data_IF_669348120994
#
_entry.id   IF_669348120994
#
_cell.length_a   1.000
_cell.length_b   1.000
_cell.length_c   1.000
_cell.angle_alpha   90.00
_cell.angle_beta   90.00
_cell.angle_gamma   90.00
#
_symmetry.space_group_name_H-M   'P 1'
#
loop_
_entity.id
_entity.type
_entity.pdbx_description
1 polymer ?
#
# COMPACT_ATOMS: atom_id res chain seq x y z
N UNK A 1 70.94 -25.10 -28.10
CA UNK A 1 70.33 -24.08 -27.15
C UNK A 1 69.22 -24.32 -27.50
N UNK A 2 68.45 -24.78 -26.79
CA UNK A 2 66.72 -25.26 -27.23
C UNK A 2 66.23 -24.38 -26.10
N UNK A 3 65.19 -23.47 -26.78
CA UNK A 3 64.51 -22.64 -25.65
C UNK A 3 63.12 -23.49 -25.23
N UNK A 4 63.27 -23.74 -23.90
CA UNK A 4 62.31 -24.08 -22.92
C UNK A 4 61.24 -23.23 -22.31
N UNK A 5 60.93 -22.36 -22.68
CA UNK A 5 59.94 -21.61 -22.22
C UNK A 5 58.30 -21.63 -22.78
N UNK A 6 57.57 -22.17 -23.67
CA UNK A 6 56.89 -22.38 -24.55
C UNK A 6 55.86 -22.76 -23.06
N UNK A 7 55.60 -23.96 -22.56
CA UNK A 7 54.88 -24.80 -21.78
C UNK A 7 54.02 -23.94 -20.48
N UNK A 8 54.92 -23.15 -19.73
CA UNK A 8 54.90 -22.31 -18.92
C UNK A 8 53.81 -20.98 -18.98
N UNK A 9 54.23 -20.27 -20.16
CA UNK A 9 53.24 -19.32 -20.70
C UNK A 9 51.88 -19.45 -20.74
N UNK A 10 51.65 -20.88 -22.05
CA UNK A 10 50.23 -21.56 -22.03
C UNK A 10 49.28 -21.86 -20.84
N UNK A 11 50.11 -22.40 -19.68
CA UNK A 11 49.33 -22.36 -18.51
C UNK A 11 48.85 -21.29 -17.80
N UNK A 12 49.78 -20.24 -17.62
CA UNK A 12 49.60 -19.11 -17.31
C UNK A 12 48.74 -18.23 -17.67
N UNK A 13 48.32 -18.40 -19.58
CA UNK A 13 47.38 -17.59 -20.38
C UNK A 13 46.21 -18.81 -19.93
N UNK A 14 45.88 -19.36 -19.77
CA UNK A 14 44.70 -20.58 -19.57
C UNK A 14 44.42 -20.25 -18.36
N UNK A 15 44.95 -20.39 -16.68
CA UNK A 15 44.85 -19.79 -16.00
C UNK A 15 44.10 -18.84 -15.37
N UNK A 16 44.43 -17.76 -16.38
CA UNK A 16 44.02 -16.31 -16.50
C UNK A 16 42.93 -16.06 -17.20
N UNK A 17 42.44 -16.83 -18.01
CA UNK A 17 41.06 -16.92 -18.78
C UNK A 17 40.30 -17.41 -18.14
N UNK A 18 40.43 -19.16 -17.58
CA UNK A 18 39.78 -19.50 -16.38
C UNK A 18 39.25 -18.13 -15.06
N UNK A 19 40.16 -17.95 -14.63
CA UNK A 19 39.95 -17.12 -13.55
C UNK A 19 39.09 -15.49 -14.27
N UNK A 20 39.32 -14.97 -15.19
CA UNK A 20 38.11 -14.05 -15.46
C UNK A 20 36.40 -14.94 -15.88
N UNK A 21 36.69 -16.06 -16.56
CA UNK A 21 35.40 -16.79 -16.70
C UNK A 21 34.82 -16.70 -15.48
N UNK A 22 35.57 -17.03 -14.26
CA UNK A 22 34.94 -17.61 -12.77
C UNK A 22 34.40 -16.17 -12.49
N UNK A 23 35.10 -14.82 -12.39
CA UNK A 23 34.61 -13.95 -11.88
C UNK A 23 33.59 -13.46 -12.57
N UNK A 24 33.58 -13.45 -14.10
CA UNK A 24 32.11 -13.08 -15.07
C UNK A 24 30.74 -14.17 -14.37
N UNK A 25 31.20 -14.91 -14.23
CA UNK A 25 30.27 -16.12 -13.75
C UNK A 25 29.36 -16.01 -12.40
N UNK A 26 30.58 -15.48 -11.48
CA UNK A 26 30.18 -14.94 -10.29
C UNK A 26 29.40 -13.27 -10.24
N UNK A 27 29.75 -12.61 -11.27
CA UNK A 27 29.20 -11.37 -11.42
C UNK A 27 27.91 -11.69 -11.91
N UNK A 28 27.54 -12.66 -12.78
CA UNK A 28 26.45 -12.91 -13.49
C UNK A 28 25.16 -13.30 -12.38
N UNK A 29 25.68 -14.13 -11.49
CA UNK A 29 24.75 -14.76 -10.34
C UNK A 29 24.14 -13.54 -9.31
N UNK A 30 25.45 -12.70 -8.94
CA UNK A 30 25.15 -11.73 -8.11
C UNK A 30 23.97 -11.12 -9.07
N UNK A 31 24.39 -11.00 -10.39
CA UNK A 31 23.34 -9.69 -10.55
C UNK A 31 22.21 -9.85 -11.13
N UNK A 32 21.60 -11.40 -10.97
CA UNK A 32 20.90 -12.17 -11.00
C UNK A 32 19.91 -12.36 -9.59
N UNK A 33 20.55 -12.46 -9.23
CA UNK A 33 19.74 -13.13 -7.39
C UNK A 33 18.92 -11.58 -6.70
N UNK A 34 20.58 -10.31 -6.81
CA UNK A 34 20.58 -9.09 -6.44
C UNK A 34 19.51 -7.76 -7.45
N UNK A 35 19.59 -8.24 -8.70
CA UNK A 35 19.22 -7.37 -9.43
C UNK A 35 17.97 -7.89 -10.62
N UNK A 36 18.05 -8.91 -11.45
CA UNK A 36 16.96 -9.74 -11.91
C UNK A 36 16.23 -10.69 -11.18
N UNK A 37 16.15 -10.92 -10.47
CA UNK A 37 15.10 -12.45 -9.71
C UNK A 37 14.23 -11.13 -8.91
N UNK A 38 14.93 -9.97 -8.20
CA UNK A 38 14.03 -8.71 -7.71
C UNK A 38 13.17 -8.14 -8.15
N UNK A 39 13.34 -7.85 -9.66
CA UNK A 39 13.08 -7.09 -10.35
C UNK A 39 12.20 -7.42 -11.71
N UNK A 40 12.54 -9.00 -11.15
CA UNK A 40 11.75 -9.72 -12.85
C UNK A 40 9.76 -9.34 -12.26
N UNK A 41 9.35 -8.48 -13.44
CA UNK A 41 7.82 -8.43 -13.36
C UNK A 41 7.84 -7.03 -12.99
N UNK A 42 9.02 -6.13 -12.95
CA UNK A 42 8.85 -5.49 -12.27
C UNK A 42 8.19 -3.67 -13.75
N UNK A 43 8.52 -4.20 -15.08
CA UNK A 43 8.39 -3.49 -16.11
C UNK A 43 7.03 -4.02 -16.78
N UNK A 44 6.35 -5.12 -16.52
CA UNK A 44 4.96 -5.78 -16.67
C UNK A 44 4.23 -5.00 -15.55
N UNK A 45 4.59 -5.02 -13.94
CA UNK A 45 3.49 -4.11 -13.00
C UNK A 45 3.55 -2.68 -13.59
N UNK A 46 4.41 -2.36 -14.00
CA UNK A 46 4.38 -0.82 -14.69
C UNK A 46 3.86 -0.40 -15.96
N UNK A 47 3.64 -1.52 -16.93
CA UNK A 47 2.79 -1.99 -18.27
C UNK A 47 1.52 -1.85 -17.69
N UNK A 48 1.08 -3.01 -16.61
CA UNK A 48 -0.61 -2.97 -16.39
C UNK A 48 -1.07 -2.00 -15.78
N UNK A 49 -0.53 -0.79 -15.47
CA UNK A 49 -1.27 0.74 -14.80
C UNK A 49 -1.77 1.16 -15.76
N UNK A 50 -1.79 0.88 -16.85
CA UNK A 50 -2.82 0.79 -18.44
C UNK A 50 -4.13 0.25 -17.89
N UNK A 51 -4.59 -0.23 -16.92
CA UNK A 51 -5.46 -0.23 -16.33
C UNK A 51 -6.49 0.90 -15.58
N UNK A 52 -7.11 1.44 -16.61
CA UNK A 52 -7.87 2.72 -15.57
C UNK A 52 -7.52 3.66 -15.17
N UNK A 53 -7.50 4.84 -16.01
CA UNK A 53 -7.02 6.29 -14.57
C UNK A 53 -8.23 6.01 -13.60
N UNK A 54 -7.09 6.31 -12.48
CA UNK A 54 -8.40 6.41 -10.86
C UNK A 54 -9.25 7.37 -11.32
N UNK A 55 -10.50 7.44 -10.69
CA UNK A 55 -11.29 8.68 -11.08
C UNK A 55 -11.11 9.64 -9.79
N UNK A 56 -11.95 10.97 -10.32
CA UNK A 56 -11.42 12.13 -9.84
C UNK A 56 -12.28 11.64 -8.22
N UNK A 57 -11.39 11.89 -7.41
CA UNK A 57 -11.84 11.94 -5.73
C UNK A 57 -12.20 13.24 -6.07
N UNK A 58 -13.50 13.77 -4.95
CA UNK A 58 -13.76 14.61 -4.37
C UNK A 58 -12.57 15.25 -3.04
N UNK A 59 -13.14 16.53 -2.93
CA UNK A 59 -12.26 16.97 -1.90
C UNK A 59 -12.04 16.64 -0.84
N UNK A 60 -13.34 16.27 0.13
CA UNK A 60 -13.57 15.89 1.02
C UNK A 60 -13.41 14.67 1.94
N UNK A 61 -13.11 13.78 0.74
CA UNK A 61 -12.60 12.35 0.96
C UNK A 61 -11.05 12.43 0.87
N UNK A 62 -10.24 13.34 0.83
CA UNK A 62 -9.09 13.88 1.03
C UNK A 62 -8.97 14.45 2.35
N UNK A 63 -9.84 14.88 3.25
CA UNK A 63 -9.82 15.52 4.51
C UNK A 63 -9.51 14.60 5.67
N UNK A 64 -9.66 14.99 6.75
CA UNK A 64 -9.40 13.94 7.83
C UNK A 64 -11.24 13.23 7.83
N UNK A 65 -10.85 12.02 8.40
CA UNK A 65 -12.20 11.13 8.47
C UNK A 65 -11.97 10.58 9.90
N UNK A 66 -13.41 10.48 10.47
CA UNK A 66 -13.51 9.90 12.15
C UNK A 66 -14.21 8.60 11.87
N UNK A 67 -13.94 7.56 12.79
CA UNK A 67 -14.70 6.36 12.72
C UNK A 67 -15.20 5.94 14.00
N UNK A 68 -16.21 5.67 14.33
CA UNK A 68 -17.35 5.84 15.32
C UNK A 68 -17.96 3.70 15.74
N UNK A 69 -16.67 3.22 16.37
CA UNK A 69 -17.44 1.62 16.40
C UNK A 69 -17.33 1.34 18.20
N UNK A 70 -17.41 2.20 18.97
CA UNK A 70 -17.27 1.61 20.44
C UNK A 70 -18.97 1.54 20.92
N UNK A 71 -19.53 2.93 20.87
CA UNK A 71 -20.99 2.56 21.06
C UNK A 71 -22.03 2.32 19.78
N UNK A 72 -21.72 2.73 18.87
CA UNK A 72 -22.99 2.83 17.78
C UNK A 72 -24.21 3.65 17.85
N UNK A 73 -24.56 4.53 18.41
CA UNK A 73 -25.45 5.44 18.65
C UNK A 73 -25.34 6.94 18.19
N UNK A 74 -26.36 7.55 17.91
CA UNK A 74 -26.34 9.11 18.18
C UNK A 74 -25.19 9.78 19.31
N UNK A 75 -25.73 9.70 20.26
CA UNK A 75 -25.52 10.92 21.73
C UNK A 75 -23.26 10.48 21.67
N UNK A 76 -23.19 9.33 21.47
CA UNK A 76 -21.64 9.29 20.98
C UNK A 76 -20.98 9.59 19.66
N UNK A 77 -21.11 9.72 18.59
CA UNK A 77 -21.29 10.55 17.14
C UNK A 77 -21.25 11.81 17.69
N UNK A 78 -22.13 12.28 18.41
CA UNK A 78 -22.26 14.29 18.99
C UNK A 78 -20.61 14.11 19.70
N UNK A 79 -20.53 13.05 20.67
CA UNK A 79 -19.76 13.84 21.79
C UNK A 79 -18.54 13.49 21.23
N UNK A 80 -18.21 12.67 20.32
CA UNK A 80 -16.89 12.27 19.75
C UNK A 80 -16.51 13.72 18.75
N UNK A 81 -17.93 14.34 18.15
CA UNK A 81 -17.27 15.78 17.18
C UNK A 81 -17.40 16.69 18.00
N UNK A 82 -17.90 16.79 18.78
CA UNK A 82 -17.99 17.93 20.19
C UNK A 82 -16.48 17.98 20.73
N UNK A 83 -15.83 17.14 20.84
CA UNK A 83 -14.42 17.09 21.60
C UNK A 83 -13.41 17.35 20.28
N UNK A 84 -13.78 16.44 19.01
CA UNK A 84 -12.94 17.23 17.73
C UNK A 84 -12.75 18.69 17.94
N UNK A 85 -13.83 19.47 18.12
CA UNK A 85 -14.32 21.08 17.94
C UNK A 85 -14.17 21.78 18.94
N UNK A 86 -14.12 21.18 19.84
CA UNK A 86 -13.49 21.66 21.11
C UNK A 86 -12.31 21.63 21.03
N UNK A 87 -11.35 21.00 20.78
CA UNK A 87 -9.71 20.56 20.46
C UNK A 87 -9.03 21.91 18.85
N UNK A 88 -9.99 21.82 18.31
CA UNK A 88 -9.56 22.19 17.07
C UNK A 88 -9.14 21.75 16.03
N UNK A 89 -9.69 20.34 16.06
CA UNK A 89 -9.05 19.35 15.16
C UNK A 89 -9.90 18.98 14.17
N UNK A 90 -9.50 19.05 12.80
CA UNK A 90 -10.33 19.51 11.35
C UNK A 90 -10.87 17.84 11.28
N UNK A 91 -12.27 18.00 11.16
CA UNK A 91 -12.99 17.01 10.92
C UNK A 91 -14.09 16.79 9.82
N UNK A 92 -13.95 16.44 9.10
CA UNK A 92 -14.59 16.44 7.51
C UNK A 92 -15.77 15.20 7.25
N UNK A 93 -15.59 13.86 7.70
CA UNK A 93 -16.12 12.97 7.26
C UNK A 93 -16.24 12.23 9.03
N UNK A 94 -17.76 11.51 8.74
CA UNK A 94 -17.36 10.28 10.36
C UNK A 94 -18.27 9.11 9.85
N UNK A 95 -17.69 8.21 9.65
CA UNK A 95 -18.11 7.24 9.55
C UNK A 95 -18.53 6.03 10.64
N UNK A 96 -19.82 5.44 10.58
CA UNK A 96 -20.84 5.08 11.83
C UNK A 96 -21.17 3.83 11.04
N UNK A 97 -19.84 3.14 12.00
CA UNK A 97 -20.22 1.27 11.87
C UNK A 97 -21.26 0.89 12.41
N UNK A 98 -21.65 -0.83 11.86
CA UNK A 98 -22.31 -1.85 12.37
C UNK A 98 -22.77 -1.36 13.95
N UNK A 99 -23.53 -1.49 14.78
CA UNK A 99 -24.77 -1.81 14.23
C UNK A 99 -25.63 -0.49 14.24
N UNK A 100 -25.63 0.29 13.21
CA UNK A 100 -26.83 1.05 12.63
C UNK A 100 -28.13 0.96 12.57
N UNK A 101 -28.18 -0.37 11.99
CA UNK A 101 -29.21 -1.11 11.57
C UNK A 101 -30.19 -2.07 12.52
N UNK A 102 -31.35 -1.98 12.44
CA UNK A 102 -32.27 -3.21 12.94
C UNK A 102 -31.35 -4.83 12.79
N UNK A 103 -30.51 -4.56 11.83
CA UNK A 103 -30.52 -6.18 11.61
C UNK A 103 -29.14 -6.21 10.89
N UNK A 104 -28.30 -6.57 10.52
CA UNK A 104 -27.19 -6.78 9.68
C UNK A 104 -27.49 -6.57 7.95
N UNK A 105 -27.08 -5.64 7.13
CA UNK A 105 -27.73 -5.55 6.22
C UNK A 105 -29.20 -5.32 5.37
N UNK A 106 -29.96 -4.88 6.58
CA UNK A 106 -31.35 -4.89 5.80
C UNK A 106 -31.84 -3.20 5.39
N UNK A 107 -30.83 -2.21 5.84
CA UNK A 107 -30.95 -0.81 5.30
C UNK A 107 -31.69 -0.07 6.36
N UNK A 108 -32.34 -0.66 7.17
CA UNK A 108 -33.21 -0.10 8.19
C UNK A 108 -32.30 0.51 9.61
N UNK A 109 -32.22 2.22 9.71
CA UNK A 109 -31.68 2.81 10.38
C UNK A 109 -32.50 2.15 12.01
N UNK A 110 -31.87 1.73 12.74
CA UNK A 110 -32.56 1.89 14.04
C UNK A 110 -32.74 2.73 14.69
N UNK A 111 -33.49 3.15 15.05
CA UNK A 111 -34.48 4.53 15.60
C UNK A 111 -33.76 4.55 17.29
N UNK A 112 -34.09 3.38 17.67
CA UNK A 112 -33.41 3.53 19.36
C UNK A 112 -31.83 4.21 19.58
N UNK A 113 -31.26 3.84 18.18
CA UNK A 113 -29.57 3.95 18.44
C UNK A 113 -29.62 6.18 17.92
N UNK A 114 -30.33 5.89 16.79
CA UNK A 114 -30.33 7.14 16.12
C UNK A 114 -31.84 7.50 15.92
N UNK A 115 -32.29 8.68 16.49
CA UNK A 115 -33.53 8.58 16.92
C UNK A 115 -33.57 9.80 15.67
N UNK A 116 -34.92 10.07 15.18
CA UNK A 116 -35.08 10.85 14.05
C UNK A 116 -33.56 10.45 12.97
N UNK A 117 -33.53 9.75 12.00
CA UNK A 117 -32.33 9.40 11.44
C UNK A 117 -32.23 10.58 10.69
N UNK A 118 -33.67 11.25 9.84
CA UNK A 118 -33.46 12.27 8.81
C UNK A 118 -32.92 13.34 9.16
N UNK A 119 -33.40 13.63 10.36
CA UNK A 119 -33.03 14.79 11.33
C UNK A 119 -31.38 15.01 11.71
N UNK A 120 -31.13 13.53 12.28
CA UNK A 120 -29.66 13.51 12.69
C UNK A 120 -28.49 13.59 11.60
N UNK A 121 -29.15 12.55 10.45
CA UNK A 121 -28.06 12.56 9.34
C UNK A 121 -27.89 14.11 8.78
N UNK A 122 -29.30 14.65 8.59
CA UNK A 122 -29.13 15.68 7.93
C UNK A 122 -28.61 17.19 8.63
N UNK A 123 -28.39 17.05 10.09
CA UNK A 123 -27.40 18.10 10.55
C UNK A 123 -26.18 17.78 10.76
N UNK A 124 -25.51 16.64 10.12
CA UNK A 124 -24.75 16.59 9.69
C UNK A 124 -23.53 16.63 8.46
N UNK A 125 -24.65 17.25 7.25
CA UNK A 125 -24.39 17.66 6.45
C UNK A 125 -24.18 19.24 6.40
#
# INVERSE_FOLDING_TARGET
MRIRMHNREWGAIQMLVLGLLGVVAILGVLLYFYFVLPFWGFPAMLAEQKAARPPITPPWALECWLWEDDHNNADYVLELLEGYEEHDFPVRAILIDSPWTTRYNDFVVDEERYPDPAAFFGDLE
#
